data_IF_317829645043
#
_entry.id   IF_317829645043
#
_cell.length_a   1.000
_cell.length_b   1.000
_cell.length_c   1.000
_cell.angle_alpha   90.00
_cell.angle_beta   90.00
_cell.angle_gamma   90.00
#
_symmetry.space_group_name_H-M   'P 1'
#
loop_
_entity.id
_entity.type
_entity.pdbx_description
1 polymer ?
#
# COMPACT_ATOMS: atom_id res chain seq x y z
N UNK A 1 -14.56 4.35 26.91
CA UNK A 1 -13.98 5.51 26.22
C UNK A 1 -13.20 4.67 25.04
N UNK A 2 -13.36 4.55 23.90
CA UNK A 2 -12.87 4.16 22.66
C UNK A 2 -11.36 3.60 22.88
N UNK A 3 -11.34 2.35 21.78
CA UNK A 3 -9.89 2.56 20.40
C UNK A 3 -10.20 1.47 19.55
N UNK A 4 -10.94 1.90 18.63
CA UNK A 4 -10.71 0.45 17.58
C UNK A 4 -9.76 0.34 17.04
N UNK A 5 -9.59 -1.18 17.76
CA UNK A 5 -8.60 -1.92 17.28
C UNK A 5 -8.61 -2.06 15.74
N UNK A 6 -7.79 -0.80 15.11
CA UNK A 6 -7.84 -0.96 13.54
C UNK A 6 -6.92 -2.13 13.31
N UNK A 7 -7.80 -2.98 12.60
CA UNK A 7 -7.29 -4.48 12.15
C UNK A 7 -5.60 -4.00 11.45
N UNK A 8 -4.91 -5.14 12.23
CA UNK A 8 -3.60 -5.17 11.90
C UNK A 8 -3.61 -5.24 10.13
N UNK A 9 -3.14 -4.06 9.98
CA UNK A 9 -2.55 -3.92 8.51
C UNK A 9 -1.39 -5.37 8.32
N UNK A 10 -1.61 -6.38 8.00
CA UNK A 10 -0.96 -7.97 8.15
C UNK A 10 -0.45 -8.07 6.90
N UNK A 11 0.18 -7.03 5.87
CA UNK A 11 0.81 -6.82 5.05
C UNK A 11 1.63 -5.76 4.62
N UNK A 12 2.29 -5.81 5.20
CA UNK A 12 3.41 -4.62 5.49
C UNK A 12 3.34 -3.02 4.47
N UNK A 13 2.06 -2.59 4.82
CA UNK A 13 1.39 -1.17 4.56
C UNK A 13 1.75 -0.25 5.93
N UNK A 14 1.92 0.74 5.34
CA UNK A 14 2.64 1.68 6.48
C UNK A 14 1.97 3.16 6.01
N UNK A 15 0.82 3.64 6.98
CA UNK A 15 0.13 4.95 6.56
C UNK A 15 0.57 5.79 7.57
N UNK A 16 1.26 6.85 6.96
CA UNK A 16 1.69 8.34 7.61
C UNK A 16 0.96 9.58 7.32
N UNK A 17 -0.23 9.87 8.31
CA UNK A 17 -0.87 11.39 7.73
C UNK A 17 -0.41 12.06 8.72
N UNK A 18 0.02 13.30 7.65
CA UNK A 18 1.18 14.58 8.27
C UNK A 18 0.22 15.75 7.76
N UNK A 19 0.45 16.42 8.23
CA UNK A 19 0.12 18.31 7.93
C UNK A 19 -0.07 18.54 6.52
N UNK A 20 0.76 18.14 5.70
CA UNK A 20 0.90 18.04 3.99
C UNK A 20 0.17 17.05 3.47
N UNK A 21 -0.59 16.20 4.12
CA UNK A 21 -0.52 15.41 3.04
C UNK A 21 -0.85 13.64 3.99
N UNK A 22 -1.48 12.73 3.03
CA UNK A 22 -1.14 11.21 3.00
C UNK A 22 -0.34 10.23 2.80
N UNK A 23 0.80 9.78 3.35
CA UNK A 23 1.98 9.18 2.76
C UNK A 23 1.23 7.79 2.74
N UNK A 24 1.34 7.04 2.13
CA UNK A 24 1.11 5.34 1.96
C UNK A 24 2.86 4.76 1.64
N UNK A 25 3.47 3.79 2.42
CA UNK A 25 4.59 3.60 2.12
C UNK A 25 3.73 1.56 1.80
N UNK A 26 3.88 0.81 0.92
CA UNK A 26 3.72 -0.47 0.60
C UNK A 26 5.16 -1.44 0.34
N UNK A 27 5.45 -2.46 1.80
CA UNK A 27 6.46 -3.06 1.49
C UNK A 27 5.72 -4.54 1.13
N UNK A 28 6.45 -5.07 -0.33
CA UNK A 28 5.56 -6.26 -0.62
C UNK A 28 6.63 -7.01 -1.04
N UNK A 29 6.61 -8.54 -1.06
CA UNK A 29 7.70 -9.32 -1.92
C UNK A 29 7.29 -9.70 -3.37
N UNK A 30 7.54 -9.63 -3.99
CA UNK A 30 7.10 -10.41 -5.56
C UNK A 30 7.51 -11.98 -5.86
N UNK A 31 7.10 -12.27 -6.60
CA UNK A 31 7.41 -13.38 -7.50
C UNK A 31 8.05 -13.39 -8.16
N UNK A 32 9.11 -14.40 -7.77
CA UNK A 32 9.76 -14.37 -9.52
C UNK A 32 8.86 -14.94 -10.91
N UNK A 33 9.15 -14.13 -12.17
CA UNK A 33 8.57 -13.87 -13.03
C UNK A 33 7.58 -12.79 -13.24
N UNK A 34 7.34 -12.40 -12.01
CA UNK A 34 5.89 -11.42 -12.26
C UNK A 34 6.95 -10.00 -13.40
N UNK A 35 6.20 -9.07 -13.82
CA UNK A 35 6.43 -7.73 -14.19
C UNK A 35 6.42 -6.90 -12.88
N UNK A 36 7.36 -6.52 -12.36
CA UNK A 36 7.53 -5.54 -11.09
C UNK A 36 6.88 -3.63 -11.77
N UNK A 37 7.11 -3.48 -12.53
CA UNK A 37 6.39 -2.50 -12.95
C UNK A 37 4.64 -2.07 -12.74
N UNK A 38 4.53 -2.81 -13.58
CA UNK A 38 3.22 -3.73 -14.20
C UNK A 38 2.02 -3.66 -12.12
N UNK A 39 2.91 -5.04 -11.66
CA UNK A 39 1.92 -5.01 -9.95
C UNK A 39 2.60 -3.91 -9.07
N UNK A 40 3.52 -2.76 -9.22
CA UNK A 40 3.94 -1.69 -8.61
C UNK A 40 2.50 -1.06 -9.10
N UNK A 41 2.41 -0.66 -10.01
CA UNK A 41 1.46 0.99 -10.31
C UNK A 41 0.18 -0.27 -9.94
N UNK A 42 -0.20 -1.34 -10.37
CA UNK A 42 -1.44 -2.05 -9.79
C UNK A 42 -1.70 -2.18 -8.46
N UNK A 43 -0.67 -1.71 -7.94
CA UNK A 43 -1.00 -1.82 -5.90
C UNK A 43 -1.08 -0.50 -5.62
N UNK A 44 -0.62 0.27 -6.66
CA UNK A 44 -0.51 2.22 -6.32
C UNK A 44 -1.87 2.32 -6.40
N UNK A 45 -2.55 1.88 -7.69
CA UNK A 45 -4.08 1.88 -8.17
C UNK A 45 -4.98 1.28 -7.47
N UNK A 46 -4.82 0.32 -7.18
CA UNK A 46 -5.84 -0.65 -5.87
C UNK A 46 -5.97 0.08 -5.08
N UNK A 47 -5.04 0.65 -3.99
CA UNK A 47 -4.58 1.62 -2.74
C UNK A 47 -5.46 3.00 -3.51
N UNK A 48 -5.14 3.47 -3.92
CA UNK A 48 -5.62 4.86 -4.94
C UNK A 48 -7.12 4.99 -5.07
N UNK A 49 -7.68 3.74 -5.43
CA UNK A 49 -9.41 3.89 -5.56
C UNK A 49 -9.99 3.67 -4.60
N UNK A 50 -9.25 2.77 -3.41
CA UNK A 50 -9.83 2.28 -1.94
C UNK A 50 -9.98 3.25 -1.40
N UNK A 51 -9.04 4.62 -1.82
CA UNK A 51 -9.82 5.51 -0.79
C UNK A 51 -10.01 6.54 -1.50
N UNK A 52 -9.89 6.49 -2.55
CA UNK A 52 -10.96 7.76 -2.92
C UNK A 52 -12.35 7.26 -3.61
N UNK A 53 -12.55 6.00 -3.78
CA UNK A 53 -13.79 5.53 -3.49
C UNK A 53 -15.11 5.54 -2.61
N UNK A 54 -14.27 5.03 -1.11
CA UNK A 54 -14.70 5.08 -0.10
C UNK A 54 -14.80 5.99 0.86
N UNK A 55 -13.75 7.12 0.79
CA UNK A 55 -13.83 8.16 1.73
C UNK A 55 -12.70 9.26 1.45
N UNK A 56 -13.41 9.71 -0.29
CA UNK A 56 -12.72 11.04 -0.56
C UNK A 56 -11.25 11.47 0.11
N UNK A 57 -10.68 10.28 0.51
CA UNK A 57 -8.81 10.33 1.11
C UNK A 57 -8.50 10.56 -0.31
N UNK A 58 -8.03 11.71 -0.63
CA UNK A 58 -6.57 11.61 -1.77
C UNK A 58 -5.28 11.68 -0.83
N UNK A 59 -4.82 10.68 -1.35
CA UNK A 59 -3.33 10.38 -1.22
C UNK A 59 -2.09 11.06 -1.71
N UNK A 60 -1.35 11.89 -1.20
CA UNK A 60 -0.50 12.85 -1.35
C UNK A 60 0.50 11.60 -2.49
N UNK A 61 1.16 10.48 -1.86
CA UNK A 61 2.29 9.94 -2.01
C UNK A 61 2.17 8.09 -2.02
N UNK A 62 1.95 7.51 -2.71
CA UNK A 62 1.57 6.32 -2.71
C UNK A 62 3.00 5.39 -2.87
N UNK A 63 3.81 4.95 -2.17
CA UNK A 63 5.67 4.24 -2.13
C UNK A 63 5.32 2.70 -2.02
N UNK A 64 5.68 2.18 -3.24
CA UNK A 64 6.09 0.56 -3.00
C UNK A 64 7.47 -0.04 -3.23
N UNK A 65 8.05 -0.65 -1.87
CA UNK A 65 9.26 -1.21 -1.61
C UNK A 65 8.86 -2.16 -1.78
N UNK A 66 9.73 -2.77 -2.97
CA UNK A 66 10.12 -4.62 -2.85
C UNK A 66 11.03 -5.14 -2.33
N UNK A 67 10.47 -5.87 -0.92
CA UNK A 67 11.63 -5.83 -0.17
C UNK A 67 12.51 -7.61 -0.09
N UNK A 68 11.44 -8.09 -1.12
CA UNK A 68 11.87 -9.65 -1.38
C UNK A 68 11.56 -10.32 -3.00
N UNK A 69 12.40 -11.11 -3.31
CA UNK A 69 11.46 -11.83 -4.73
C UNK A 69 11.89 -13.47 -4.24
N UNK A 70 10.24 -13.74 -4.19
CA UNK A 70 9.88 -15.15 -3.36
C UNK A 70 10.06 -16.05 -5.05
N UNK A 71 11.38 -16.92 -4.84
CA UNK A 71 11.37 -17.80 -5.96
C UNK A 71 9.86 -18.58 -6.12
N UNK A 72 9.20 -19.24 -7.32
CA UNK A 72 8.50 -19.80 -7.19
C UNK A 72 9.19 -21.28 -7.02
N UNK A 73 9.07 -22.31 -6.27
CA UNK A 73 9.41 -23.58 -6.49
C UNK A 73 8.61 -24.27 -7.09
#
# INVERSE_FOLDING_TARGET
MNKWSKKQLHKGIKVDAREDGIFIDVYCALSYGVNISETARHIQQAIFNSLTTMTTIEPSQINVHITNIEPEN
#
